data_IF_307427318721
#
_entry.id   IF_307427318721
#
_cell.length_a   1.000
_cell.length_b   1.000
_cell.length_c   1.000
_cell.angle_alpha   90.00
_cell.angle_beta   90.00
_cell.angle_gamma   90.00
#
_symmetry.space_group_name_H-M   'P 1'
#
loop_
_entity.id
_entity.type
_entity.pdbx_description
1 polymer ?
#
# COMPACT_ATOMS: atom_id res chain seq x y z
N UNK A 1 -30.15 -28.14 58.35
CA UNK A 1 -29.50 -29.09 57.91
C UNK A 1 -29.30 -27.98 56.50
N UNK A 2 -27.96 -28.00 56.70
CA UNK A 2 -26.59 -27.00 55.59
C UNK A 2 -26.72 -27.79 54.25
N UNK A 3 -27.07 -27.22 53.41
CA UNK A 3 -26.53 -27.32 51.83
C UNK A 3 -24.57 -26.63 51.62
N UNK A 4 -24.17 -26.98 51.47
CA UNK A 4 -22.93 -26.76 50.62
C UNK A 4 -22.64 -26.45 49.31
N UNK A 5 -22.30 -25.16 49.59
CA UNK A 5 -22.20 -25.11 48.24
C UNK A 5 -21.17 -25.64 47.41
N UNK A 6 -20.77 -26.45 46.36
CA UNK A 6 -19.50 -26.77 45.27
C UNK A 6 -19.19 -25.51 44.32
N UNK A 7 -19.00 -24.74 44.44
CA UNK A 7 -18.18 -23.93 43.63
C UNK A 7 -17.00 -25.02 42.82
N UNK A 8 -17.36 -25.71 41.25
CA UNK A 8 -16.44 -25.55 40.97
C UNK A 8 -15.47 -24.40 39.55
N UNK A 9 -14.58 -23.83 39.99
CA UNK A 9 -14.08 -23.28 39.40
C UNK A 9 -12.93 -23.96 38.11
N UNK A 10 -13.91 -24.11 36.96
CA UNK A 10 -12.74 -23.96 36.02
C UNK A 10 -12.15 -23.15 35.49
N UNK A 11 -10.36 -23.62 35.82
CA UNK A 11 -9.71 -22.83 35.26
C UNK A 11 -9.54 -22.79 34.13
N UNK A 12 -9.96 -22.45 33.28
CA UNK A 12 -9.69 -21.99 31.64
C UNK A 12 -8.16 -21.94 31.68
N UNK A 13 -7.15 -22.46 31.89
CA UNK A 13 -5.65 -22.25 31.06
C UNK A 13 -6.15 -22.43 29.58
N UNK A 14 -5.83 -20.43 29.16
CA UNK A 14 -5.60 -20.21 27.92
C UNK A 14 -4.51 -20.30 27.79
N UNK A 15 -3.75 -21.36 27.03
CA UNK A 15 -2.04 -21.41 26.73
C UNK A 15 -2.17 -19.84 25.29
N UNK A 16 -1.81 -19.00 26.08
CA UNK A 16 -1.37 -17.91 25.05
C UNK A 16 -0.03 -18.68 24.60
N UNK A 17 -0.15 -18.99 23.64
CA UNK A 17 1.07 -19.58 22.92
C UNK A 17 1.41 -18.11 22.40
N UNK A 18 2.50 -17.90 22.97
CA UNK A 18 3.31 -16.14 22.03
C UNK A 18 3.55 -16.72 20.78
N UNK A 19 3.32 -16.37 20.14
CA UNK A 19 3.65 -16.40 18.52
C UNK A 19 4.70 -16.16 18.59
N UNK A 20 5.48 -17.10 18.02
CA UNK A 20 7.09 -16.82 17.81
C UNK A 20 7.06 -16.01 16.61
N UNK A 21 7.36 -14.83 16.89
CA UNK A 21 7.80 -13.69 15.67
C UNK A 21 8.48 -13.87 14.51
N UNK A 22 8.20 -13.36 13.52
CA UNK A 22 9.24 -13.32 12.48
C UNK A 22 10.78 -13.29 12.78
N UNK A 23 11.40 -14.42 13.32
CA UNK A 23 13.07 -13.96 13.69
C UNK A 23 13.68 -13.64 12.61
N UNK A 24 14.04 -12.44 12.83
CA UNK A 24 14.88 -11.29 11.90
C UNK A 24 16.34 -11.92 12.27
N UNK A 25 16.77 -12.77 11.67
CA UNK A 25 18.39 -13.56 11.81
C UNK A 25 18.94 -13.06 10.94
N UNK A 26 20.19 -13.33 10.93
CA UNK A 26 21.12 -13.13 9.59
C UNK A 26 21.23 -13.95 8.69
N UNK A 27 20.44 -15.43 8.76
CA UNK A 27 20.59 -16.46 8.01
C UNK A 27 19.27 -16.09 6.89
N UNK A 28 17.99 -15.25 7.54
CA UNK A 28 17.03 -15.48 6.87
C UNK A 28 16.86 -13.83 6.66
N UNK A 29 17.85 -12.92 6.37
CA UNK A 29 17.85 -11.81 5.71
C UNK A 29 19.21 -11.47 4.73
N UNK A 30 18.36 -11.01 3.46
CA UNK A 30 19.55 -10.21 3.02
C UNK A 30 19.13 -8.99 2.49
N UNK A 31 20.19 -7.93 2.06
CA UNK A 31 20.04 -7.05 1.47
C UNK A 31 21.55 -6.65 0.27
N UNK A 32 21.10 -5.71 -0.58
CA UNK A 32 22.02 -4.69 -1.47
C UNK A 32 21.65 -3.36 -1.36
N UNK A 33 22.91 -3.04 -2.00
CA UNK A 33 22.93 -1.61 -2.28
C UNK A 33 23.39 -1.18 -3.62
N UNK A 34 22.69 -0.49 -4.34
CA UNK A 34 23.33 0.03 -5.69
C UNK A 34 23.45 1.49 -5.36
N UNK A 35 25.07 1.68 -5.86
CA UNK A 35 25.62 3.37 -6.20
C UNK A 35 25.98 3.20 -7.52
N UNK A 36 25.18 4.72 -7.88
CA UNK A 36 25.37 5.31 -9.31
C UNK A 36 25.62 6.66 -9.09
N UNK A 37 27.27 6.80 -10.09
CA UNK A 37 27.52 7.58 -10.30
C UNK A 37 27.01 8.66 -12.10
N UNK A 38 26.51 9.58 -12.49
CA UNK A 38 25.65 10.06 -13.04
C UNK A 38 26.64 9.90 -14.45
N UNK A 39 26.37 9.43 -15.35
CA UNK A 39 26.53 8.87 -16.47
C UNK A 39 27.14 7.24 -17.18
N UNK A 40 27.26 6.59 -15.61
CA UNK A 40 27.86 5.33 -15.99
C UNK A 40 26.21 4.40 -15.11
N UNK A 41 26.78 3.13 -15.65
CA UNK A 41 25.70 2.51 -14.75
C UNK A 41 25.65 2.26 -13.39
N UNK A 42 24.51 2.07 -13.05
CA UNK A 42 25.04 1.86 -11.27
C UNK A 42 25.49 0.42 -10.84
N UNK A 43 26.28 0.11 -10.04
CA UNK A 43 26.85 -0.73 -9.41
C UNK A 43 26.27 -1.43 -7.97
N UNK A 44 26.12 -2.36 -8.15
CA UNK A 44 25.17 -3.19 -7.38
C UNK A 44 25.83 -4.48 -6.04
N UNK A 45 26.21 -3.84 -5.22
CA UNK A 45 26.80 -4.37 -4.29
C UNK A 45 25.92 -5.50 -3.02
N UNK A 46 26.04 -6.62 -3.14
CA UNK A 46 25.45 -7.49 -1.91
C UNK A 46 26.12 -7.29 -0.34
N UNK A 47 25.26 -6.82 0.34
CA UNK A 47 25.72 -6.92 1.66
C UNK A 47 25.24 -8.14 2.93
N UNK A 48 26.11 -7.84 3.49
CA UNK A 48 26.25 -9.14 4.95
C UNK A 48 26.02 -8.48 6.23
N UNK A 49 25.02 -8.96 6.52
CA UNK A 49 24.56 -8.45 8.45
C UNK A 49 25.50 -9.01 9.19
N UNK A 50 25.91 -8.28 9.86
CA UNK A 50 27.20 -8.52 11.11
C UNK A 50 26.86 -7.75 12.53
N UNK A 51 26.17 -8.84 13.69
CA UNK A 51 26.33 -7.93 14.34
C UNK A 51 27.35 -7.48 15.48
N UNK A 52 26.93 -6.21 16.17
CA UNK A 52 28.23 -5.76 16.67
C UNK A 52 28.20 -6.45 18.17
N UNK A 53 29.20 -6.78 18.04
CA UNK A 53 29.98 -6.66 19.54
C UNK A 53 28.79 -5.95 21.05
N UNK A 54 28.78 -7.17 21.72
CA UNK A 54 27.52 -6.86 23.10
C UNK A 54 26.37 -6.23 23.37
N UNK A 55 25.94 -6.65 22.06
CA UNK A 55 24.38 -5.90 21.35
C UNK A 55 23.53 -6.83 20.70
N UNK A 56 22.62 -7.61 21.12
CA UNK A 56 21.69 -8.52 20.38
C UNK A 56 20.55 -8.31 19.50
N UNK A 57 20.58 -6.62 19.63
CA UNK A 57 19.81 -5.84 18.21
C UNK A 57 20.45 -4.81 17.41
N UNK A 58 22.03 -4.49 17.95
CA UNK A 58 22.11 -4.12 16.70
C UNK A 58 23.77 -4.69 15.92
N UNK A 59 23.45 -4.49 14.85
CA UNK A 59 24.11 -4.28 13.48
C UNK A 59 24.40 -3.93 12.44
N UNK A 60 25.58 -4.42 11.42
CA UNK A 60 26.10 -3.66 10.54
C UNK A 60 26.21 -4.29 9.20
N UNK A 61 25.60 -3.67 8.27
CA UNK A 61 25.78 -3.82 6.84
C UNK A 61 27.02 -3.58 5.89
N UNK A 62 27.71 -4.86 5.73
CA UNK A 62 28.33 -4.89 5.26
C UNK A 62 29.12 -5.34 3.58
N UNK A 63 29.88 -4.69 2.74
CA UNK A 63 30.29 -5.25 1.44
C UNK A 63 31.64 -6.17 1.13
N UNK A 64 31.83 -6.83 0.47
CA UNK A 64 32.84 -7.14 0.08
C UNK A 64 34.26 -5.83 -0.02
N UNK A 65 33.39 -5.09 -0.73
CA UNK A 65 34.32 -4.00 -1.35
C UNK A 65 33.84 -2.68 0.02
N UNK A 66 34.88 -1.81 -0.21
CA UNK A 66 34.64 -0.59 0.83
C UNK A 66 33.57 0.53 0.01
N UNK A 67 32.84 0.63 0.80
CA UNK A 67 31.49 1.60 0.11
C UNK A 67 31.91 2.93 0.82
N UNK A 68 31.66 3.62 -0.20
CA UNK A 68 31.29 5.37 0.56
C UNK A 68 30.26 5.64 1.33
N UNK A 69 29.36 4.79 1.74
CA UNK A 69 28.48 5.10 3.03
C UNK A 69 28.90 3.89 4.17
N UNK A 70 28.05 3.96 5.46
CA UNK A 70 28.16 2.99 6.16
C UNK A 70 27.27 2.82 6.41
N UNK A 71 26.22 1.66 7.09
CA UNK A 71 24.94 1.49 7.33
C UNK A 71 24.86 0.39 8.76
N UNK A 72 23.99 0.99 9.57
CA UNK A 72 23.78 0.09 10.79
C UNK A 72 22.66 0.23 10.47
N UNK A 73 22.06 -1.18 11.57
CA UNK A 73 20.44 -1.62 12.13
C UNK A 73 20.47 -1.72 13.23
N UNK A 74 19.49 -1.12 13.86
CA UNK A 74 19.05 -1.74 15.03
C UNK A 74 17.45 -2.39 14.44
N UNK A 75 17.18 -3.86 15.53
CA UNK A 75 16.30 -4.38 15.36
C UNK A 75 15.41 -4.61 17.17
N UNK A 76 14.18 -4.02 17.13
CA UNK A 76 13.81 -4.02 18.03
C UNK A 76 12.54 -4.97 18.42
N UNK A 77 12.00 -5.62 19.46
CA UNK A 77 10.62 -6.04 19.75
C UNK A 77 10.09 -4.92 20.40
N UNK A 78 8.57 -4.70 19.65
CA UNK A 78 7.80 -3.75 20.00
C UNK A 78 6.57 -4.05 19.78
N UNK A 79 5.57 -4.99 20.97
CA UNK A 79 4.52 -4.64 20.68
C UNK A 79 4.40 -6.09 20.45
N UNK A 80 4.98 -7.20 20.41
CA UNK A 80 5.26 -8.35 19.38
C UNK A 80 5.36 -8.33 18.17
N UNK A 81 5.98 -7.09 17.61
CA UNK A 81 6.23 -7.28 16.10
C UNK A 81 8.00 -6.53 16.82
N UNK A 82 8.39 -6.85 14.81
CA UNK A 82 9.73 -6.20 14.98
C UNK A 82 10.11 -4.74 14.31
N UNK A 83 10.72 -4.27 14.83
CA UNK A 83 11.16 -2.64 14.34
C UNK A 83 12.28 -2.76 14.13
N UNK A 84 12.37 -3.00 12.65
CA UNK A 84 14.09 -2.54 11.78
C UNK A 84 14.26 -1.05 11.68
N UNK A 85 15.01 -0.97 12.38
CA UNK A 85 15.53 1.12 12.13
C UNK A 85 16.49 0.82 10.99
N UNK A 86 16.84 1.36 10.08
CA UNK A 86 18.60 1.46 9.42
C UNK A 86 19.01 3.12 9.44
N UNK A 87 20.31 3.49 9.64
CA UNK A 87 20.98 4.07 9.62
C UNK A 87 22.04 3.97 8.60
N UNK A 88 22.08 4.77 7.56
CA UNK A 88 22.72 5.13 6.85
C UNK A 88 23.65 6.60 6.81
N UNK A 89 25.55 6.41 6.97
CA UNK A 89 26.04 7.95 6.73
C UNK A 89 26.76 7.45 5.32
N UNK A 90 26.31 8.53 4.68
CA UNK A 90 27.21 9.10 3.44
C UNK A 90 29.02 9.31 4.22
N UNK A 91 29.79 8.36 3.90
CA UNK A 91 31.35 8.97 3.37
C UNK A 91 32.60 9.55 2.84
N UNK A 92 31.44 9.74 1.60
CA UNK A 92 31.49 10.71 0.18
C UNK A 92 30.13 11.16 -0.46
N UNK A 93 29.83 11.91 -1.68
CA UNK A 93 28.84 12.18 -2.19
C UNK A 93 28.11 10.79 -2.60
N UNK A 94 27.25 10.07 -2.57
CA UNK A 94 26.66 8.82 -3.31
C UNK A 94 25.36 9.14 -3.68
N UNK A 95 24.61 8.39 -4.86
CA UNK A 95 23.47 8.46 -5.48
C UNK A 95 23.80 6.92 -5.03
N UNK A 96 22.57 6.40 -4.58
CA UNK A 96 22.02 5.04 -3.52
C UNK A 96 20.47 4.72 -3.78
N UNK A 97 20.26 3.51 -3.68
CA UNK A 97 19.13 2.58 -3.68
C UNK A 97 19.94 1.41 -2.73
N UNK A 98 18.82 1.14 -1.95
CA UNK A 98 18.88 0.15 -0.44
C UNK A 98 17.79 -0.38 -0.65
N UNK A 99 18.45 -1.81 -0.66
CA UNK A 99 17.19 -2.95 -0.46
C UNK A 99 17.54 -3.98 0.38
N UNK A 100 16.30 -4.45 1.42
CA UNK A 100 16.32 -5.74 1.91
C UNK A 100 15.57 -6.87 1.40
N UNK A 101 15.31 -7.83 1.70
CA UNK A 101 14.56 -9.01 1.82
C UNK A 101 14.47 -9.84 3.46
N UNK A 102 13.46 -10.06 3.65
CA UNK A 102 13.31 -11.16 4.46
C UNK A 102 12.36 -12.16 3.98
N UNK A 103 13.30 -13.41 4.29
CA UNK A 103 12.58 -15.02 3.77
C UNK A 103 11.78 -15.08 5.47
N UNK A 104 10.13 -15.86 4.69
CA UNK A 104 9.38 -15.85 5.62
C UNK A 104 9.69 -17.32 5.89
N UNK A 105 10.55 -18.34 5.20
CA UNK A 105 10.94 -19.74 5.57
C UNK A 105 9.62 -20.56 5.06
N UNK A 106 8.73 -19.87 4.50
CA UNK A 106 7.55 -20.61 3.24
C UNK A 106 7.47 -20.90 2.15
N UNK A 107 7.46 -22.03 1.76
CA UNK A 107 7.52 -22.02 0.28
C UNK A 107 6.48 -21.11 -0.47
N UNK A 108 6.72 -20.46 -1.75
CA UNK A 108 6.27 -19.73 -2.36
C UNK A 108 4.97 -20.10 -3.11
N UNK A 109 5.05 -21.13 -3.77
CA UNK A 109 3.63 -21.98 -4.07
C UNK A 109 2.59 -21.81 -3.08
N UNK A 110 3.17 -21.86 -1.80
CA UNK A 110 1.90 -22.72 -0.67
C UNK A 110 1.25 -20.75 -0.65
N UNK A 111 1.86 -19.89 -0.83
CA UNK A 111 1.59 -18.60 -0.38
C UNK A 111 0.63 -17.75 -1.25
N UNK A 112 -0.25 -16.60 -0.73
CA UNK A 112 -1.15 -15.88 -1.08
C UNK A 112 0.00 -14.58 -0.95
N UNK A 113 -0.37 -13.62 -1.53
CA UNK A 113 0.13 -12.12 -1.27
C UNK A 113 -1.09 -11.19 -1.58
N UNK A 114 -0.77 -9.81 -0.38
CA UNK A 114 -1.51 -8.92 -0.70
C UNK A 114 -1.05 -7.52 -0.81
N UNK A 115 -1.22 -6.73 -1.67
CA UNK A 115 -0.37 -5.29 -1.10
C UNK A 115 -1.74 -4.38 -1.28
N UNK A 116 -1.82 -3.69 -0.22
CA UNK A 116 -3.40 -3.04 -0.26
C UNK A 116 -3.59 -2.02 -1.53
N UNK A 117 -5.13 -1.91 -2.08
CA UNK A 117 -5.03 -1.63 -3.01
C UNK A 117 -4.73 -1.87 -4.08
N UNK A 118 -4.05 -2.74 -4.72
CA UNK A 118 -2.80 -3.10 -5.90
C UNK A 118 -2.86 -4.94 -5.83
N UNK A 119 -2.67 -5.08 -4.69
CA UNK A 119 -2.14 -7.09 -5.25
C UNK A 119 -3.04 -7.70 -3.98
N UNK A 120 -3.88 -9.02 -4.41
CA UNK A 120 -4.62 -9.81 -4.42
C UNK A 120 -4.53 -11.01 -4.69
N UNK A 121 -4.03 -11.72 -3.62
CA UNK A 121 -3.59 -13.46 -3.93
C UNK A 121 -2.08 -13.61 -5.07
N UNK A 122 -2.95 -13.86 -6.34
CA UNK A 122 -1.39 -13.84 -7.30
C UNK A 122 -1.86 -13.11 -8.49
N UNK A 123 -3.40 -12.52 -8.51
CA UNK A 123 -4.08 -11.46 -9.67
C UNK A 123 -4.04 -12.13 -10.96
N UNK A 124 -4.68 -13.14 -10.88
CA UNK A 124 -4.52 -14.58 -12.30
C UNK A 124 -5.74 -13.82 -12.43
N UNK A 125 -6.81 -13.28 -12.26
CA UNK A 125 -8.01 -12.47 -12.74
C UNK A 125 -7.90 -11.47 -13.60
N UNK A 126 -6.35 -10.71 -13.00
CA UNK A 126 -6.15 -9.39 -13.92
C UNK A 126 -5.92 -10.05 -15.66
N UNK A 127 -6.05 -8.79 -16.62
CA UNK A 127 -4.98 -9.06 -17.62
C UNK A 127 -3.65 -9.55 -17.73
N UNK A 128 -3.23 -9.81 -18.71
CA UNK A 128 -1.71 -10.02 -19.15
C UNK A 128 -0.92 -8.65 -18.79
N UNK A 129 -1.86 -7.89 -18.84
CA UNK A 129 -1.03 -6.22 -19.52
C UNK A 129 -1.19 -5.36 -17.85
N UNK A 130 -1.70 -6.12 -16.99
CA UNK A 130 -1.28 -5.47 -15.23
C UNK A 130 -0.88 -6.23 -14.68
N UNK A 131 -0.01 -6.13 -13.29
CA UNK A 131 0.86 -6.38 -12.58
C UNK A 131 -0.26 -7.84 -12.05
N UNK A 132 0.54 -9.25 -12.45
CA UNK A 132 0.23 -10.22 -12.07
C UNK A 132 0.83 -11.73 -12.18
N UNK A 133 0.61 -12.44 -11.86
CA UNK A 133 1.78 -13.97 -11.81
C UNK A 133 1.65 -14.18 -13.29
N UNK A 134 0.69 -13.84 -14.16
CA UNK A 134 0.93 -14.23 -15.64
C UNK A 134 2.44 -13.39 -15.82
N UNK A 135 2.79 -12.19 -15.34
CA UNK A 135 4.10 -11.64 -15.74
C UNK A 135 5.21 -12.25 -14.81
N UNK A 136 5.57 -12.11 -13.70
CA UNK A 136 5.90 -13.09 -12.83
C UNK A 136 5.79 -13.04 -11.23
N UNK A 137 6.54 -13.85 -11.05
CA UNK A 137 5.59 -14.26 -9.10
C UNK A 137 6.54 -13.62 -8.28
N UNK A 138 7.20 -12.55 -8.71
CA UNK A 138 8.03 -11.40 -8.11
C UNK A 138 7.47 -9.88 -8.37
N UNK A 139 7.02 -9.02 -7.49
CA UNK A 139 6.81 -7.57 -7.64
C UNK A 139 6.62 -6.76 -6.58
N UNK A 140 8.14 -5.97 -7.15
CA UNK A 140 8.31 -4.69 -5.88
C UNK A 140 7.55 -3.37 -7.13
N UNK A 141 6.92 -2.94 -5.45
CA UNK A 141 6.05 -1.35 -6.22
C UNK A 141 6.10 -0.62 -5.17
N UNK A 142 6.37 0.74 -5.75
CA UNK A 142 6.45 2.00 -5.46
C UNK A 142 5.46 2.25 -4.01
N UNK A 143 5.77 3.15 -2.65
CA UNK A 143 4.52 2.51 -1.89
C UNK A 143 3.67 3.70 -1.76
N UNK A 144 3.67 4.66 -2.95
CA UNK A 144 2.83 5.69 -3.46
C UNK A 144 1.54 4.74 -4.48
N UNK A 145 1.79 4.02 -4.41
CA UNK A 145 0.63 3.62 -5.34
C UNK A 145 -0.10 2.45 -4.57
N UNK A 146 -0.06 2.39 -3.00
CA UNK A 146 -0.58 1.73 -2.52
C UNK A 146 -1.56 2.39 -1.30
N UNK A 147 -2.55 1.56 -1.20
CA UNK A 147 -3.30 2.21 0.28
C UNK A 147 -2.97 2.40 1.22
N UNK A 148 -1.67 1.86 1.34
CA UNK A 148 -0.84 1.98 2.68
C UNK A 148 0.44 1.19 2.44
N UNK A 149 1.53 1.48 2.87
CA UNK A 149 3.05 1.37 2.56
C UNK A 149 3.42 -0.47 3.00
N UNK A 150 2.49 -1.29 2.83
CA UNK A 150 2.49 -2.55 3.04
C UNK A 150 2.79 -3.53 1.91
N UNK A 151 3.33 -4.90 2.14
CA UNK A 151 3.52 -6.33 1.42
C UNK A 151 3.04 -6.98 2.67
N UNK A 152 2.20 -8.19 2.92
CA UNK A 152 1.73 -9.11 3.33
C UNK A 152 1.87 -10.33 2.30
N UNK A 153 2.32 -11.41 3.15
CA UNK A 153 2.58 -12.80 2.65
C UNK A 153 1.42 -13.59 3.78
N UNK A 154 0.73 -14.38 3.02
CA UNK A 154 -0.47 -15.00 3.43
C UNK A 154 0.13 -16.82 3.37
N UNK A 155 0.88 -17.66 4.14
CA UNK A 155 0.95 -19.15 4.20
C UNK A 155 -0.18 -20.22 4.09
N UNK A 156 -0.64 -20.38 3.02
CA UNK A 156 -1.85 -21.02 3.21
C UNK A 156 -2.11 -22.80 3.92
N UNK A 157 -0.94 -22.85 3.96
CA UNK A 157 -0.83 -24.50 4.77
C UNK A 157 -0.60 -24.12 6.41
N UNK A 158 -0.06 -22.88 6.67
CA UNK A 158 0.64 -22.80 7.98
C UNK A 158 -0.46 -21.73 8.49
N UNK A 159 -1.06 -21.20 7.81
CA UNK A 159 -2.25 -20.06 8.04
C UNK A 159 -1.84 -19.10 9.01
N UNK A 160 -0.92 -18.43 8.47
CA UNK A 160 0.49 -17.39 8.85
C UNK A 160 0.22 -16.37 8.09
N UNK A 161 0.27 -14.82 8.68
CA UNK A 161 0.51 -14.07 7.37
C UNK A 161 2.07 -13.25 8.41
N UNK A 162 2.29 -12.80 7.08
CA UNK A 162 3.68 -12.53 7.68
C UNK A 162 4.07 -10.87 6.65
N UNK A 163 4.08 -9.41 7.31
CA UNK A 163 4.52 -8.26 6.55
C UNK A 163 4.78 -7.57 7.12
N UNK A 164 5.06 -6.85 6.23
CA UNK A 164 6.28 -5.35 5.94
C UNK A 164 5.86 -4.14 5.86
N UNK A 165 5.58 -3.40 7.00
CA UNK A 165 4.74 -2.03 6.67
C UNK A 165 6.05 -0.57 7.12
N UNK A 166 6.26 0.47 6.70
CA UNK A 166 7.12 1.34 6.47
C UNK A 166 6.17 2.33 7.62
N UNK A 167 7.21 3.01 8.48
CA UNK A 167 6.82 3.90 9.80
C UNK A 167 7.40 4.94 9.42
N UNK A 168 7.96 5.32 8.69
CA UNK A 168 8.04 7.03 8.31
C UNK A 168 6.96 7.37 7.77
N UNK A 169 7.68 9.25 8.01
CA UNK A 169 6.19 10.05 7.46
C UNK A 169 6.25 9.45 5.74
N UNK A 170 5.12 9.53 5.23
CA UNK A 170 5.05 9.21 3.58
C UNK A 170 4.88 10.33 3.08
N UNK A 171 5.30 10.37 1.57
CA UNK A 171 4.88 11.16 0.58
C UNK A 171 4.96 12.09 0.71
N UNK A 172 5.50 13.85 0.56
CA UNK A 172 5.56 14.74 0.94
C UNK A 172 5.98 15.71 -0.57
N UNK A 173 6.28 14.05 -1.62
CA UNK A 173 6.93 14.45 -3.24
C UNK A 173 5.74 14.74 -3.74
N UNK A 174 6.04 15.62 -4.92
CA UNK A 174 5.08 16.21 -5.75
C UNK A 174 5.59 14.68 -6.68
N UNK A 175 4.47 14.05 -7.27
CA UNK A 175 4.98 13.26 -7.89
C UNK A 175 5.40 13.12 -9.41
N UNK A 176 6.36 12.43 -9.34
CA UNK A 176 7.55 12.35 -10.20
C UNK A 176 7.26 11.45 -11.36
N UNK A 177 6.92 12.23 -12.36
CA UNK A 177 6.84 11.49 -13.80
C UNK A 177 7.96 10.61 -14.22
N UNK A 178 7.77 8.99 -14.18
CA UNK A 178 8.65 7.88 -14.14
C UNK A 178 9.45 8.38 -15.85
N UNK A 179 10.60 7.90 -16.42
CA UNK A 179 10.78 7.32 -17.30
C UNK A 179 11.35 5.97 -17.00
N UNK A 180 11.38 5.12 -17.87
CA UNK A 180 12.03 4.03 -17.93
C UNK A 180 13.20 3.73 -17.45
N UNK A 181 13.69 2.92 -16.70
CA UNK A 181 15.09 2.83 -15.99
C UNK A 181 15.68 3.19 -15.30
N UNK A 182 16.80 3.67 -15.15
CA UNK A 182 17.73 4.35 -13.94
C UNK A 182 16.79 5.73 -13.66
N UNK A 183 16.88 6.47 -12.80
CA UNK A 183 16.10 7.97 -12.15
C UNK A 183 17.05 8.43 -11.26
N UNK A 184 17.63 9.29 -11.60
CA UNK A 184 18.36 10.73 -10.75
C UNK A 184 17.63 11.31 -10.18
N UNK A 185 17.05 11.13 -8.53
CA UNK A 185 16.40 12.04 -8.07
C UNK A 185 17.07 13.75 -7.85
N UNK A 186 16.39 14.79 -8.84
CA UNK A 186 16.89 16.07 -8.53
C UNK A 186 16.90 16.59 -7.11
N UNK A 187 16.25 15.85 -6.32
CA UNK A 187 15.80 16.25 -5.11
C UNK A 187 15.48 15.32 -3.96
N UNK A 188 15.26 15.25 -2.74
CA UNK A 188 15.06 13.79 -1.50
C UNK A 188 13.77 14.08 -1.95
N UNK A 189 13.55 12.45 -1.72
CA UNK A 189 11.99 11.91 -2.49
C UNK A 189 11.70 11.38 -0.41
N UNK A 190 10.59 10.80 -0.44
CA UNK A 190 10.27 9.95 0.95
C UNK A 190 9.68 9.25 0.92
N UNK A 191 9.43 8.86 -0.83
CA UNK A 191 8.88 7.70 -1.48
C UNK A 191 9.99 6.38 -1.33
N UNK A 192 9.83 4.92 -1.09
CA UNK A 192 9.99 3.84 -1.12
C UNK A 192 9.66 3.01 -1.51
N UNK A 193 9.79 1.54 -1.65
CA UNK A 193 9.28 0.78 -2.41
C UNK A 193 8.71 -0.98 -1.25
N UNK A 194 7.83 -1.18 -1.70
CA UNK A 194 7.76 -2.81 -1.12
C UNK A 194 7.52 -3.42 -2.01
N UNK A 195 7.34 -5.31 -1.54
CA UNK A 195 6.65 -6.07 -2.55
C UNK A 195 7.59 -7.61 -1.79
N UNK A 196 6.88 -8.84 -2.52
CA UNK A 196 7.32 -9.87 -2.18
C UNK A 196 8.29 -10.29 -3.63
N UNK A 197 8.82 -10.92 -3.61
CA UNK A 197 10.24 -12.10 -4.11
C UNK A 197 10.16 -13.50 -3.96
N UNK A 198 10.19 -14.40 -5.01
CA UNK A 198 10.76 -15.52 -5.03
C UNK A 198 12.42 -16.14 -5.10
N UNK A 199 12.82 -15.81 -3.84
CA UNK A 199 14.12 -16.40 -3.36
C UNK A 199 13.99 -18.00 -3.52
N UNK A 200 14.41 -18.98 -4.57
CA UNK A 200 14.82 -19.93 -4.52
C UNK A 200 13.58 -20.84 -3.85
N UNK A 201 12.84 -20.18 -4.62
CA UNK A 201 11.31 -21.40 -3.64
C UNK A 201 10.31 -20.60 -2.17
N UNK A 202 11.47 -19.45 -1.67
CA UNK A 202 11.30 -19.46 -0.61
C UNK A 202 10.26 -17.73 -0.96
N UNK A 203 8.96 -17.97 -0.14
CA UNK A 203 8.23 -16.70 -0.40
C UNK A 203 9.22 -15.80 0.99
N UNK A 204 9.68 -14.21 0.01
CA UNK A 204 10.53 -13.35 0.69
C UNK A 204 9.61 -11.95 0.91
N UNK A 205 9.73 -11.24 2.07
CA UNK A 205 9.09 -9.60 2.38
C UNK A 205 9.90 -9.28 1.89
N UNK A 206 10.03 -7.80 0.29
CA UNK A 206 11.37 -7.38 0.20
C UNK A 206 10.53 -5.40 0.21
N UNK A 207 11.42 -5.13 0.21
CA UNK A 207 11.07 -3.37 0.55
C UNK A 207 12.55 -2.93 0.51
N UNK A 208 12.56 -1.20 0.39
CA UNK A 208 13.86 -0.42 0.04
C UNK A 208 13.36 0.90 -0.16
N UNK A 209 15.01 1.96 -0.52
CA UNK A 209 14.38 3.22 -0.78
C UNK A 209 16.34 3.55 -1.44
N UNK A 210 15.94 4.52 -2.43
CA UNK A 210 14.53 5.26 -2.83
C UNK A 210 13.49 3.91 -3.36
N UNK A 211 12.59 4.48 -4.01
CA UNK A 211 11.64 3.37 -4.69
C UNK A 211 12.60 2.74 -5.73
N UNK A 212 11.34 1.38 -5.87
CA UNK A 212 11.62 0.83 -7.26
C UNK A 212 10.93 -0.29 -7.62
N UNK A 213 10.81 -0.41 -9.13
CA UNK A 213 9.21 -1.36 -9.26
C UNK A 213 10.03 -2.13 -10.27
N UNK A 214 9.71 -3.46 -10.10
CA UNK A 214 10.13 -4.74 -10.96
C UNK A 214 8.91 -5.68 -10.68
N UNK A 215 9.34 -6.68 -11.96
CA UNK A 215 10.01 -6.53 -13.09
C UNK A 215 9.18 -5.80 -13.82
N UNK A 216 8.15 -5.37 -13.75
CA UNK A 216 7.86 -4.16 -14.46
C UNK A 216 7.23 -2.79 -14.02
N UNK A 217 7.00 -1.99 -14.49
CA UNK A 217 6.18 -0.70 -14.12
C UNK A 217 4.89 -0.41 -14.63
N UNK A 218 4.29 -0.40 -13.58
CA UNK A 218 2.53 -0.26 -13.72
C UNK A 218 2.21 0.97 -14.34
N UNK A 219 2.48 1.46 -15.32
CA UNK A 219 2.02 2.95 -15.74
C UNK A 219 0.51 3.55 -15.77
N UNK A 220 -0.33 2.79 -16.34
CA UNK A 220 -1.76 3.06 -16.09
C UNK A 220 -2.78 2.02 -16.34
N UNK A 221 -3.58 1.71 -16.87
CA UNK A 221 -4.62 0.74 -16.73
C UNK A 221 -4.06 -0.02 -18.37
N UNK A 222 -4.09 -1.05 -18.01
CA UNK A 222 -3.74 -2.15 -19.22
C UNK A 222 -2.26 -1.54 -19.67
N UNK A 223 -2.02 -1.44 -18.80
CA UNK A 223 -0.18 -0.88 -19.81
C UNK A 223 1.32 -0.99 -18.54
N UNK A 224 2.00 -2.00 -19.45
CA UNK A 224 3.32 -2.35 -18.33
C UNK A 224 4.47 -1.71 -19.06
N UNK A 225 5.24 -0.76 -18.36
CA UNK A 225 6.75 -0.21 -18.93
C UNK A 225 7.87 -1.18 -18.55
N UNK A 226 8.90 -1.15 -18.74
CA UNK A 226 10.48 -1.51 -18.17
C UNK A 226 10.62 -0.96 -16.69
N UNK A 227 11.28 -2.27 -15.87
CA UNK A 227 11.66 -1.54 -14.72
C UNK A 227 11.59 -0.34 -14.38
N UNK A 228 11.75 0.30 -13.52
CA UNK A 228 12.38 1.47 -12.86
C UNK A 228 13.23 1.31 -11.91
N UNK A 229 14.51 2.63 -11.40
CA UNK A 229 14.93 1.89 -10.02
C UNK A 229 15.57 3.90 -9.88
N UNK A 230 15.05 4.41 -8.55
CA UNK A 230 15.92 5.45 -8.88
C UNK A 230 16.59 5.68 -7.85
N UNK A 231 17.71 6.75 -7.79
CA UNK A 231 19.01 6.79 -7.01
C UNK A 231 18.75 8.28 -6.65
N UNK A 232 18.97 8.17 -5.09
CA UNK A 232 18.87 9.36 -4.52
C UNK A 232 20.51 9.98 -3.47
N UNK A 233 20.65 10.99 -3.91
CA UNK A 233 21.99 11.39 -3.37
C UNK A 233 21.60 11.96 -1.82
N UNK A 234 22.84 11.02 -1.44
CA UNK A 234 23.08 11.65 -0.04
C UNK A 234 24.42 11.64 0.12
N UNK A 235 24.82 13.37 0.62
CA UNK A 235 25.95 13.50 0.24
C UNK A 235 27.21 13.63 1.57
N UNK A 236 28.31 13.67 1.59
CA UNK A 236 29.06 13.71 2.49
C UNK A 236 28.84 13.92 4.21
N UNK A 237 28.91 13.20 5.14
CA UNK A 237 28.71 13.36 6.11
C UNK A 237 27.00 13.60 6.71
N UNK A 238 26.15 13.81 5.63
CA UNK A 238 24.73 13.52 5.47
C UNK A 238 24.02 11.97 6.42
N UNK A 239 23.53 12.17 7.04
CA UNK A 239 22.69 10.16 7.09
C UNK A 239 21.10 10.48 7.25
N UNK A 240 21.01 9.19 6.87
CA UNK A 240 19.30 9.37 6.73
C UNK A 240 19.08 7.75 7.31
N UNK A 241 18.15 7.60 8.32
CA UNK A 241 16.87 6.86 9.04
C UNK A 241 15.68 6.84 7.97
N UNK A 242 15.80 4.85 8.02
CA UNK A 242 14.83 4.48 7.81
C UNK A 242 13.65 3.38 8.75
N UNK A 243 12.56 3.21 8.55
CA UNK A 243 12.00 2.96 9.83
C UNK A 243 10.57 1.57 8.94
N UNK A 244 11.04 0.03 9.51
CA UNK A 244 9.85 -0.44 9.06
C UNK A 244 9.23 -1.67 10.12
N UNK A 245 8.65 -1.83 9.97
CA UNK A 245 7.85 -3.02 10.93
C UNK A 245 7.52 -3.98 10.56
N UNK A 246 7.87 -5.54 11.00
CA UNK A 246 7.50 -6.98 10.15
C UNK A 246 6.55 -7.48 11.49
N UNK A 247 5.29 -7.38 11.03
CA UNK A 247 4.42 -8.22 11.88
C UNK A 247 4.21 -9.59 11.37
N UNK A 248 3.75 -10.44 12.64
CA UNK A 248 3.32 -11.77 11.67
C UNK A 248 1.86 -12.20 12.89
N UNK A 249 0.57 -13.01 12.22
CA UNK A 249 0.14 -13.14 13.10
C UNK A 249 -0.52 -14.81 12.53
N UNK A 250 -1.25 -15.24 13.01
CA UNK A 250 -1.78 -16.49 13.15
C UNK A 250 -3.72 -16.19 12.34
N UNK A 251 -3.69 -16.64 11.24
CA UNK A 251 -5.40 -16.34 10.50
C UNK A 251 -5.70 -17.13 9.90
N UNK A 252 -7.00 -17.41 9.96
CA UNK A 252 -7.80 -18.85 9.30
C UNK A 252 -7.54 -18.59 7.71
N UNK A 253 -8.01 -17.77 6.90
CA UNK A 253 -8.04 -17.90 5.68
C UNK A 253 -7.54 -16.32 5.20
N UNK A 254 -7.23 -16.39 3.89
CA UNK A 254 -7.05 -15.18 3.06
C UNK A 254 -8.01 -13.73 3.17
N UNK A 255 -9.13 -13.96 3.83
CA UNK A 255 -10.72 -12.86 3.65
C UNK A 255 -10.24 -12.33 4.95
N UNK A 256 -9.66 -13.39 6.12
CA UNK A 256 -9.31 -12.69 7.77
C UNK A 256 -8.12 -12.10 7.43
N UNK A 257 -7.18 -12.47 6.85
CA UNK A 257 -5.77 -11.47 6.30
C UNK A 257 -6.30 -10.32 5.84
N UNK A 258 -7.08 -10.00 4.99
CA UNK A 258 -7.06 -8.63 4.25
C UNK A 258 -7.58 -7.63 5.38
N UNK A 259 -8.67 -8.32 6.37
CA UNK A 259 -8.99 -7.65 7.48
C UNK A 259 -8.07 -7.26 8.26
N UNK A 260 -7.81 -8.11 8.46
CA UNK A 260 -6.48 -7.90 10.16
C UNK A 260 -5.45 -7.41 9.34
N UNK A 261 -4.88 -7.22 8.25
CA UNK A 261 -4.10 -6.45 8.03
C UNK A 261 -4.53 -4.70 7.33
N UNK A 262 -5.85 -4.90 6.97
CA UNK A 262 -6.17 -3.23 6.97
C UNK A 262 -6.18 -3.03 8.27
N UNK A 263 -6.75 -3.62 9.82
CA UNK A 263 -6.79 -2.95 11.15
C UNK A 263 -5.75 -2.70 11.31
N UNK A 264 -4.34 -3.43 11.12
CA UNK A 264 -3.07 -3.33 11.73
C UNK A 264 -2.60 -2.26 10.78
N UNK A 265 -2.49 -2.42 9.56
CA UNK A 265 -2.01 -0.80 9.17
C UNK A 265 -2.92 0.41 9.82
N UNK A 266 -4.13 0.52 9.57
CA UNK A 266 -4.97 1.75 10.34
C UNK A 266 -4.55 2.02 11.80
N UNK A 267 -4.68 1.01 12.59
CA UNK A 267 -3.81 1.40 13.61
C UNK A 267 -2.65 1.73 14.48
N UNK A 268 -1.66 1.42 13.35
CA UNK A 268 -0.42 1.16 12.71
C UNK A 268 0.09 2.96 12.36
N UNK A 269 -0.59 3.46 11.50
CA UNK A 269 -0.56 4.84 10.77
C UNK A 269 -1.20 5.55 11.82
N UNK A 270 -2.35 5.18 12.47
CA UNK A 270 -2.94 6.28 13.16
C UNK A 270 -3.50 7.53 12.34
N UNK A 271 -3.90 7.00 11.07
CA UNK A 271 -4.32 8.56 10.74
C UNK A 271 -4.83 9.59 11.32
N UNK A 272 -4.45 10.86 11.45
CA UNK A 272 -5.11 11.96 11.99
C UNK A 272 -6.49 12.29 11.24
N UNK A 273 -7.50 12.74 12.08
CA UNK A 273 -8.68 13.06 11.72
C UNK A 273 -8.39 14.60 10.89
N UNK A 274 -8.46 14.93 9.54
CA UNK A 274 -8.41 15.96 8.88
C UNK A 274 -9.97 16.56 9.24
N UNK A 275 -9.68 18.08 9.69
CA UNK A 275 -10.62 19.17 10.38
C UNK A 275 -11.15 19.78 8.83
N UNK A 276 -12.26 19.55 8.42
CA UNK A 276 -12.36 19.69 7.10
C UNK A 276 -13.22 21.35 7.98
N UNK A 277 -13.03 22.31 6.51
CA UNK A 277 -14.14 23.37 6.73
C UNK A 277 -15.62 23.18 6.23
N UNK A 278 -16.44 21.98 6.16
CA UNK A 278 -17.55 21.39 6.25
C UNK A 278 -17.52 20.45 6.96
N UNK A 279 -18.95 20.73 7.62
CA UNK A 279 -19.67 19.49 7.96
C UNK A 279 -19.99 18.16 7.41
N UNK A 280 -20.46 17.58 7.78
CA UNK A 280 -20.79 16.22 7.03
C UNK A 280 -22.44 17.02 6.20
N UNK A 281 -23.43 17.95 6.73
CA UNK A 281 -24.15 18.09 6.14
C UNK A 281 -24.34 19.46 4.95
N UNK A 282 -23.19 20.00 5.58
CA UNK A 282 -22.98 21.27 4.19
C UNK A 282 -22.31 20.33 3.05
N UNK A 283 -21.79 19.55 3.55
CA UNK A 283 -20.93 18.59 1.76
C UNK A 283 -22.10 18.08 1.67
N UNK A 284 -22.86 17.16 1.96
CA UNK A 284 -24.32 16.88 1.52
C UNK A 284 -24.84 17.47 0.50
N UNK A 285 -24.85 18.87 1.28
CA UNK A 285 -25.68 20.42 0.78
C UNK A 285 -25.38 20.23 -0.64
N UNK A 286 -23.94 20.58 -0.90
CA UNK A 286 -22.73 21.09 -1.55
C UNK A 286 -22.79 19.95 -2.97
N UNK A 287 -22.58 18.85 -2.44
CA UNK A 287 -23.05 17.44 -3.52
C UNK A 287 -24.36 17.42 -3.96
N UNK A 288 -25.76 17.77 -3.54
CA UNK A 288 -26.99 17.49 -3.46
C UNK A 288 -27.00 18.73 -4.97
N UNK A 289 -26.50 20.16 -4.51
CA UNK A 289 -26.89 21.18 -5.06
C UNK A 289 -26.04 20.70 -6.76
N UNK A 290 -25.27 20.21 -6.52
CA UNK A 290 -24.45 19.10 -8.17
C UNK A 290 -25.42 18.63 -8.74
N UNK A 291 -25.88 17.91 -8.13
CA UNK A 291 -27.26 17.14 -8.85
C UNK A 291 -28.35 17.92 -9.97
N UNK A 292 -28.59 19.44 -8.85
CA UNK A 292 -29.23 20.09 -9.89
C UNK A 292 -28.62 20.72 -11.34
N UNK A 293 -27.32 21.09 -11.02
CA UNK A 293 -26.86 21.56 -11.75
C UNK A 293 -26.34 21.11 -13.08
N UNK A 294 -25.95 19.82 -12.66
CA UNK A 294 -25.57 18.71 -13.61
C UNK A 294 -26.57 17.94 -14.53
N UNK A 295 -28.51 18.05 -13.87
CA UNK A 295 -29.29 17.53 -14.47
C UNK A 295 -29.19 17.92 -16.31
N UNK A 296 -29.41 17.02 -16.98
CA UNK A 296 -30.07 16.75 -18.16
C UNK A 296 -31.17 16.40 -18.71
N UNK A 297 -31.95 17.68 -19.03
CA UNK A 297 -33.81 16.78 -19.34
C UNK A 297 -33.57 16.29 -20.75
N UNK A 298 -32.74 15.82 -21.38
CA UNK A 298 -32.77 15.31 -22.84
C UNK A 298 -33.06 13.57 -22.54
N UNK A 299 -33.86 12.98 -23.52
CA UNK A 299 -33.54 11.52 -23.15
C UNK A 299 -32.74 10.99 -23.95
N UNK A 300 -32.08 9.69 -23.17
CA UNK A 300 -32.69 9.94 -21.80
C UNK A 300 -31.86 10.41 -20.80
N UNK A 301 -33.13 10.86 -19.73
CA UNK A 301 -33.00 12.04 -18.79
C UNK A 301 -31.57 11.56 -17.95
N UNK A 302 -30.27 12.81 -17.58
CA UNK A 302 -29.51 11.80 -16.79
C UNK A 302 -28.56 13.22 -16.01
N UNK A 303 -27.35 12.83 -15.51
CA UNK A 303 -26.72 13.95 -14.67
C UNK A 303 -25.17 13.80 -15.40
N UNK A 304 -24.49 14.91 -15.66
CA UNK A 304 -23.32 14.98 -16.27
C UNK A 304 -23.01 14.39 -15.91
N UNK A 305 -21.38 13.52 -16.06
CA UNK A 305 -20.63 12.53 -15.97
C UNK A 305 -19.00 12.96 -15.21
N UNK A 306 -19.02 14.22 -15.67
CA UNK A 306 -17.50 14.34 -14.64
C UNK A 306 -17.91 16.44 -14.57
N UNK A 307 -16.69 16.96 -14.12
CA UNK A 307 -16.33 18.42 -13.71
C UNK A 307 -14.86 18.61 -14.35
N UNK A 308 -14.79 19.30 -15.42
CA UNK A 308 -13.75 19.55 -15.60
C UNK A 308 -13.21 20.93 -14.54
N UNK A 309 -12.01 20.31 -13.37
CA UNK A 309 -11.73 20.88 -12.30
C UNK A 309 -11.06 22.25 -12.51
N UNK A 310 -10.39 22.12 -13.66
CA UNK A 310 -10.23 23.61 -13.81
C UNK A 310 -10.59 24.73 -14.35
N UNK A 311 -11.75 24.47 -14.76
CA UNK A 311 -12.99 25.16 -15.23
C UNK A 311 -13.96 25.35 -14.14
N UNK A 312 -13.75 24.16 -13.37
CA UNK A 312 -15.20 24.26 -12.40
C UNK A 312 -16.65 23.82 -13.51
N UNK A 313 -16.24 23.35 -14.25
CA UNK A 313 -17.56 23.31 -15.06
C UNK A 313 -17.66 21.91 -15.06
N UNK A 314 -19.30 21.46 -15.50
CA UNK A 314 -19.95 20.33 -15.92
C UNK A 314 -19.86 19.68 -17.07
N UNK A 315 -18.50 18.33 -17.13
CA UNK A 315 -18.64 18.26 -18.82
C UNK A 315 -19.83 17.48 -19.33
N UNK A 316 -20.30 18.81 -20.37
CA UNK A 316 -21.38 18.16 -21.06
C UNK A 316 -21.48 16.84 -22.11
N UNK A 317 -21.57 15.50 -21.73
CA UNK A 317 -21.45 14.84 -22.47
C UNK A 317 -23.22 14.40 -22.49
N UNK A 318 -23.08 14.23 -24.45
CA UNK A 318 -24.59 13.92 -24.38
C UNK A 318 -25.01 12.47 -24.43
N UNK A 319 -23.76 11.75 -23.13
CA UNK A 319 -24.09 10.52 -22.68
C UNK A 319 -24.47 10.13 -22.00
N UNK A 320 -25.70 9.21 -21.62
CA UNK A 320 -26.20 8.72 -20.16
C UNK A 320 -25.56 7.62 -19.63
N UNK A 321 -24.34 7.80 -19.11
CA UNK A 321 -23.55 6.89 -17.91
C UNK A 321 -24.78 5.80 -16.95
N UNK A 322 -24.74 4.55 -17.39
CA UNK A 322 -25.60 3.52 -16.38
C UNK A 322 -24.79 3.19 -15.31
N UNK A 323 -23.72 2.88 -15.67
CA UNK A 323 -22.75 1.85 -14.77
C UNK A 323 -21.88 2.73 -14.18
N UNK A 324 -20.48 2.89 -14.86
CA UNK A 324 -19.40 3.71 -14.34
C UNK A 324 -19.22 4.63 -13.95
N UNK A 325 -18.96 5.89 -14.09
CA UNK A 325 -18.94 7.46 -13.41
C UNK A 325 -19.84 7.58 -13.01
N UNK A 326 -20.87 7.90 -14.36
CA UNK A 326 -22.09 8.54 -13.84
C UNK A 326 -22.82 8.02 -13.39
N UNK A 327 -23.22 6.29 -13.05
CA UNK A 327 -23.92 5.58 -12.04
C UNK A 327 -25.66 6.35 -11.74
N UNK A 328 -26.17 6.76 -12.91
CA UNK A 328 -26.64 8.04 -13.33
C UNK A 328 -28.47 7.36 -12.22
N UNK A 329 -28.78 6.13 -12.56
CA UNK A 329 -30.00 5.99 -11.41
C UNK A 329 -29.15 5.69 -9.71
N UNK A 330 -28.50 5.26 -9.58
CA UNK A 330 -27.76 5.60 -8.09
C UNK A 330 -27.66 6.98 -7.94
N UNK A 331 -27.57 8.01 -8.68
CA UNK A 331 -27.16 9.43 -8.40
C UNK A 331 -28.67 9.79 -7.91
N UNK A 332 -29.70 8.92 -9.06
CA UNK A 332 -31.42 9.66 -8.64
C UNK A 332 -31.61 8.95 -7.61
N UNK A 333 -31.12 7.85 -6.85
CA UNK A 333 -31.73 7.47 -6.01
C UNK A 333 -31.35 8.34 -4.46
N UNK A 334 -30.01 8.79 -4.73
CA UNK A 334 -29.27 9.19 -3.42
C UNK A 334 -29.40 10.94 -3.73
N UNK A 335 -30.17 11.99 -4.89
CA UNK A 335 -30.54 12.70 -4.89
C UNK A 335 -32.06 12.85 -4.53
N UNK A 336 -32.51 11.53 -4.70
CA UNK A 336 -34.17 11.50 -3.79
C UNK A 336 -34.22 11.14 -2.33
N UNK A 337 -33.49 10.94 -2.29
CA UNK A 337 -33.46 10.13 -0.58
C UNK A 337 -33.17 11.80 0.34
N UNK A 338 -32.19 12.43 -0.12
CA UNK A 338 -31.63 13.82 0.18
C UNK A 338 -32.39 14.52 0.43
N UNK A 339 -33.57 15.18 -1.09
CA UNK A 339 -34.16 15.75 -1.86
C UNK A 339 -35.31 15.75 -0.39
N UNK A 340 -36.24 14.59 -0.27
CA UNK A 340 -37.50 14.13 0.89
C UNK A 340 -36.78 14.52 2.48
N UNK A 341 -35.45 13.91 2.43
CA UNK A 341 -35.08 14.51 3.91
C UNK A 341 -35.00 15.89 3.93
N UNK A 342 -34.74 16.36 2.99
CA UNK A 342 -34.41 18.37 3.04
C UNK A 342 -35.71 18.94 2.29
N UNK A 343 -36.86 18.43 2.10
CA UNK A 343 -37.81 18.96 1.52
C UNK A 343 -37.55 19.73 0.09
N UNK A 344 -36.26 19.02 -0.84
CA UNK A 344 -35.59 20.16 -1.92
C UNK A 344 -36.71 19.10 -2.85
N UNK A 345 -37.56 19.83 -3.59
CA UNK A 345 -38.32 19.06 -4.59
C UNK A 345 -37.76 19.47 -5.80
N UNK A 346 -37.04 20.07 -6.24
CA UNK A 346 -35.99 20.41 -6.99
C UNK A 346 -35.31 18.87 -7.32
N UNK A 347 -34.39 18.65 -6.20
CA UNK A 347 -33.97 17.00 -6.37
C UNK A 347 -34.89 16.32 -6.61
N UNK A 348 -36.18 15.95 -5.89
CA UNK A 348 -37.15 14.50 -6.36
C UNK A 348 -37.91 14.93 -7.33
N UNK A 349 -38.03 15.62 -8.15
CA UNK A 349 -38.65 16.35 -9.01
C UNK A 349 -37.81 15.68 -10.46
N UNK A 350 -36.43 15.70 -10.47
CA UNK A 350 -35.58 15.40 -11.56
C UNK A 350 -35.04 13.87 -10.75
N UNK A 351 -35.04 13.56 -9.87
CA UNK A 351 -34.95 11.77 -9.80
C UNK A 351 -35.91 11.09 -10.33
N UNK A 352 -37.09 11.64 -9.89
CA UNK A 352 -38.14 10.97 -10.55
C UNK A 352 -38.42 10.94 -12.07
N UNK A 353 -38.02 11.90 -12.89
CA UNK A 353 -37.66 12.07 -14.20
C UNK A 353 -36.89 11.33 -14.71
N UNK A 354 -35.78 11.02 -13.97
CA UNK A 354 -34.67 9.84 -14.47
C UNK A 354 -35.43 8.68 -14.25
N UNK A 355 -35.73 8.19 -13.72
CA UNK A 355 -36.40 6.73 -13.15
C UNK A 355 -37.28 6.88 -14.54
N UNK A 356 -38.48 7.60 -14.54
CA UNK A 356 -39.43 7.42 -16.13
C UNK A 356 -38.75 7.37 -16.83
N UNK A 357 -37.65 8.05 -17.55
CA UNK A 357 -36.71 8.56 -18.33
C UNK A 357 -36.18 6.55 -18.75
N UNK A 358 -35.82 6.24 -17.66
CA UNK A 358 -35.35 4.56 -17.87
C UNK A 358 -36.02 3.71 -17.90
N UNK A 359 -37.09 3.73 -17.59
CA UNK A 359 -38.30 2.84 -17.38
C UNK A 359 -39.02 2.89 -19.05
N UNK A 360 -39.36 3.80 -19.73
CA UNK A 360 -39.69 4.23 -20.74
C UNK A 360 -38.64 3.89 -21.91
N UNK A 361 -37.48 3.96 -21.74
CA UNK A 361 -36.56 4.44 -23.25
C UNK A 361 -36.08 3.08 -22.85
N UNK A 362 -35.11 2.33 -21.03
CA UNK A 362 -33.93 1.90 -21.54
C UNK A 362 -34.33 0.65 -20.37
N UNK A 363 -35.32 -0.34 -20.60
CA UNK A 363 -36.13 -1.57 -20.01
C UNK A 363 -37.35 -1.36 -21.19
#
# INVERSE_FOLDING_TARGET
>A
MNWKNFVCSVVCLAGMTCAEAVNYTPENVSASIALKVPGNDAKRYPLTLQQLDNSNFEYQWVAADKLPVVIYQNVEEKDGNQRIVIFMTALDDVYFNFGEQVMTGCHHDDCLFYMPGFWYRRNLRSPQEAPSFHTSDSWLVREDRLSTPLTAIFDEKNRKTYSVIRLDNMASDALTTHKEGEVILSGKTSIGYTGFENLSGIASLSFGFPYKEAPKTYIRKLTLAPSVEAYQLLRKGESLSLTWELHESEIADFSECVQHIWEYSYDTNCPQIVNTPYSPEKMKEVMSNFFVESFVGNTPTHYYSGVELRTATCDQTDVAEVGFVGRTLLNAFNALEYGEQQRRTDLVTNAYKIFDSYLQHCF
#
